data_IF_447666774478
#
_entry.id   IF_447666774478
#
_cell.length_a   1.000
_cell.length_b   1.000
_cell.length_c   1.000
_cell.angle_alpha   90.00
_cell.angle_beta   90.00
_cell.angle_gamma   90.00
#
_symmetry.space_group_name_H-M   'P 1'
#
loop_
_entity.id
_entity.type
_entity.pdbx_description
1 polymer ?
#
# COMPACT_ATOMS: atom_id res chain seq x y z
N UNK A 1 -14.43 -57.14 -16.37
CA UNK A 1 -12.71 -57.82 -17.22
C UNK A 1 -11.84 -57.42 -16.92
N UNK A 2 -10.71 -58.06 -16.29
CA UNK A 2 -9.99 -57.81 -15.23
C UNK A 2 -9.40 -57.62 -16.28
N UNK A 3 -7.61 -57.04 -15.61
CA UNK A 3 -6.43 -56.89 -16.19
C UNK A 3 -5.32 -56.19 -15.25
N UNK A 4 -5.21 -56.95 -14.42
CA UNK A 4 -2.84 -55.92 -13.52
C UNK A 4 -2.43 -56.30 -14.66
N UNK A 5 -1.76 -54.98 -14.30
CA UNK A 5 -0.05 -55.05 -14.62
C UNK A 5 0.95 -54.50 -13.98
N UNK A 6 1.41 -55.78 -13.50
CA UNK A 6 2.40 -55.43 -12.95
C UNK A 6 3.75 -54.40 -12.17
N UNK A 7 3.49 -54.76 -11.00
CA UNK A 7 4.80 -53.76 -10.28
C UNK A 7 6.48 -54.29 -11.03
N UNK A 8 7.11 -52.62 -11.24
CA UNK A 8 8.27 -52.67 -11.32
C UNK A 8 8.91 -52.07 -10.35
N UNK A 9 9.55 -52.44 -9.36
CA UNK A 9 10.40 -51.56 -8.48
C UNK A 9 11.76 -51.52 -9.36
N UNK A 10 12.36 -50.32 -9.37
CA UNK A 10 13.62 -49.83 -10.00
C UNK A 10 14.48 -48.34 -9.07
N UNK A 11 15.15 -49.64 -8.27
CA UNK A 11 16.42 -48.74 -7.18
C UNK A 11 17.21 -47.78 -8.41
N UNK A 12 17.67 -46.67 -7.63
CA UNK A 12 18.47 -45.60 -8.36
C UNK A 12 18.98 -45.27 -7.41
N UNK A 13 20.33 -44.77 -7.26
CA UNK A 13 21.26 -45.11 -6.33
C UNK A 13 21.52 -43.50 -6.39
N UNK A 14 21.69 -43.35 -4.76
CA UNK A 14 22.24 -42.02 -4.27
C UNK A 14 23.58 -41.48 -4.97
N UNK A 15 23.45 -40.22 -5.49
CA UNK A 15 25.32 -40.00 -5.65
C UNK A 15 25.72 -39.07 -4.73
N UNK A 16 26.99 -39.06 -4.04
CA UNK A 16 27.20 -38.07 -2.97
C UNK A 16 27.56 -37.04 -3.11
N UNK A 17 27.27 -35.96 -2.13
CA UNK A 17 27.81 -34.46 -2.23
C UNK A 17 29.02 -33.90 -2.23
N UNK A 18 29.09 -33.30 -2.52
CA UNK A 18 30.36 -32.41 -2.81
C UNK A 18 30.96 -31.84 -1.55
N UNK A 19 32.11 -31.82 -1.05
CA UNK A 19 32.73 -31.44 0.40
C UNK A 19 32.66 -30.27 0.18
N UNK A 20 32.58 -29.13 1.40
CA UNK A 20 32.83 -27.98 2.24
C UNK A 20 34.67 -27.47 2.27
N UNK A 21 34.91 -26.17 1.67
CA UNK A 21 36.21 -26.08 1.71
C UNK A 21 36.10 -25.27 3.16
N UNK A 22 36.96 -25.89 3.84
CA UNK A 22 37.78 -25.94 5.22
C UNK A 22 37.85 -24.16 5.59
N UNK A 23 37.67 -23.48 6.98
CA UNK A 23 38.02 -22.22 7.07
C UNK A 23 39.48 -22.15 7.66
N UNK A 24 40.23 -21.08 6.53
CA UNK A 24 41.45 -20.89 7.28
C UNK A 24 41.54 -19.76 8.59
N UNK A 25 42.30 -20.49 9.36
CA UNK A 25 42.26 -19.43 10.32
C UNK A 25 43.85 -18.69 10.53
N UNK A 26 43.54 -17.75 10.27
CA UNK A 26 45.01 -17.02 10.43
C UNK A 26 44.33 -15.86 11.81
N UNK A 27 45.05 -16.07 13.04
CA UNK A 27 45.48 -15.15 14.03
C UNK A 27 46.50 -14.93 14.30
N UNK A 28 47.11 -14.03 15.14
CA UNK A 28 47.25 -12.93 15.50
C UNK A 28 48.60 -12.02 15.31
N UNK A 29 49.37 -11.12 15.45
CA UNK A 29 50.70 -10.57 16.01
C UNK A 29 50.30 -9.20 16.44
N UNK A 30 50.65 -8.95 17.68
CA UNK A 30 51.25 -8.22 18.62
C UNK A 30 51.94 -7.51 18.41
N UNK A 31 51.72 -5.91 18.13
CA UNK A 31 52.98 -5.74 18.65
C UNK A 31 52.34 -3.84 18.73
N UNK A 32 52.62 -3.61 20.03
CA UNK A 32 52.35 -2.48 21.09
C UNK A 32 54.43 -2.41 21.30
N UNK A 33 54.98 -1.13 21.39
CA UNK A 33 55.65 -0.18 22.77
C UNK A 33 55.19 1.30 22.72
N UNK A 34 54.36 1.77 23.87
CA UNK A 34 55.25 2.16 24.47
C UNK A 34 55.81 3.68 24.10
N UNK A 35 55.32 4.71 24.67
CA UNK A 35 56.57 5.85 25.09
C UNK A 35 56.37 7.28 25.07
N UNK A 36 55.93 7.77 25.56
CA UNK A 36 56.21 9.33 26.72
C UNK A 36 55.31 10.35 26.95
N UNK A 37 55.03 10.70 27.52
CA UNK A 37 54.90 11.97 28.37
C UNK A 37 56.34 12.12 29.20
N UNK A 38 55.99 13.78 29.66
CA UNK A 38 55.17 14.56 29.72
C UNK A 38 55.86 16.18 29.22
N UNK A 39 55.22 17.26 29.75
CA UNK A 39 55.70 18.42 29.44
C UNK A 39 54.55 19.60 30.09
N UNK A 40 54.22 20.09 30.87
CA UNK A 40 53.76 21.41 31.67
C UNK A 40 54.14 22.45 30.86
N UNK A 41 53.23 23.71 30.74
CA UNK A 41 53.33 24.78 31.13
C UNK A 41 52.40 25.89 30.71
N UNK A 42 51.11 26.36 31.70
CA UNK A 42 51.28 27.48 31.77
C UNK A 42 51.73 28.64 31.42
N UNK A 43 50.87 29.73 30.43
CA UNK A 43 51.00 31.03 30.71
C UNK A 43 49.51 31.82 30.11
N UNK A 44 49.47 32.78 31.15
CA UNK A 44 48.65 33.88 31.22
C UNK A 44 48.43 34.88 29.71
N UNK A 45 47.65 35.83 29.54
CA UNK A 45 47.61 36.81 29.38
C UNK A 45 47.44 37.53 28.13
N UNK A 46 46.08 38.16 28.47
CA UNK A 46 45.64 38.66 27.02
C UNK A 46 45.98 39.64 26.26
N UNK A 47 46.20 40.32 25.74
CA UNK A 47 45.70 41.54 24.69
C UNK A 47 45.13 41.25 23.44
N UNK A 48 44.16 42.27 23.57
CA UNK A 48 43.39 42.08 22.20
C UNK A 48 44.31 43.26 21.46
N UNK A 49 44.23 42.76 20.23
CA UNK A 49 44.98 43.67 19.21
C UNK A 49 43.49 44.57 18.17
N UNK A 50 43.57 45.73 17.98
CA UNK A 50 42.66 46.79 16.90
C UNK A 50 43.18 46.21 15.60
N UNK A 51 41.57 46.29 15.23
CA UNK A 51 41.11 46.24 13.97
C UNK A 51 42.13 47.46 12.96
N UNK A 52 43.12 47.32 12.17
CA UNK A 52 43.55 48.55 11.69
C UNK A 52 43.28 47.90 10.26
N UNK A 53 42.78 48.34 9.25
CA UNK A 53 42.35 48.14 7.72
C UNK A 53 43.89 48.19 7.05
N UNK A 54 44.08 47.25 5.92
CA UNK A 54 44.94 48.11 4.81
C UNK A 54 44.60 46.40 4.29
N UNK A 55 43.91 47.23 2.89
CA UNK A 55 44.19 46.19 2.10
C UNK A 55 45.24 45.93 1.62
N UNK A 56 45.85 44.37 1.80
CA UNK A 56 46.16 43.36 0.89
C UNK A 56 45.73 42.10 0.01
N UNK A 57 45.57 42.52 -1.16
CA UNK A 57 45.28 41.66 -2.01
C UNK A 57 46.05 40.21 -1.81
N UNK A 58 46.08 39.36 -1.17
CA UNK A 58 46.65 38.01 -1.71
C UNK A 58 46.87 37.60 -3.14
N UNK A 59 47.90 37.46 -3.90
CA UNK A 59 48.16 37.10 -5.12
C UNK A 59 48.32 35.66 -5.12
N UNK A 60 47.89 35.39 -4.26
CA UNK A 60 47.98 33.19 -4.07
C UNK A 60 46.61 32.64 -4.05
N UNK A 61 45.85 33.60 -3.82
CA UNK A 61 44.59 32.66 -3.20
C UNK A 61 43.97 32.37 -4.50
N UNK A 62 44.06 30.82 -4.49
CA UNK A 62 43.28 30.18 -6.02
C UNK A 62 41.40 30.94 -5.55
N UNK A 63 41.24 30.63 -6.96
CA UNK A 63 39.59 31.08 -7.15
C UNK A 63 39.02 29.80 -6.90
N UNK A 64 37.87 30.46 -6.03
CA UNK A 64 36.88 29.12 -5.43
C UNK A 64 36.55 28.31 -6.71
N UNK A 65 36.48 27.12 -6.15
CA UNK A 65 35.88 25.66 -7.50
C UNK A 65 35.13 26.69 -8.04
N UNK A 66 34.71 26.52 -9.41
CA UNK A 66 33.39 27.13 -9.85
C UNK A 66 32.33 25.59 -9.49
N UNK A 67 31.32 26.10 -9.16
CA UNK A 67 30.29 24.75 -8.99
C UNK A 67 29.73 24.78 -10.43
N UNK A 68 29.90 23.59 -10.45
CA UNK A 68 29.60 22.78 -11.84
C UNK A 68 28.30 23.14 -12.20
N UNK A 69 28.43 24.27 -13.64
CA UNK A 69 27.13 24.55 -13.89
C UNK A 69 26.15 23.00 -14.46
N UNK A 70 25.33 22.62 -13.29
CA UNK A 70 24.77 21.59 -14.05
C UNK A 70 23.54 21.56 -15.07
N UNK A 71 24.52 21.53 -16.56
CA UNK A 71 23.60 21.42 -17.88
C UNK A 71 22.68 20.74 -17.54
N UNK A 72 21.76 20.88 -17.80
CA UNK A 72 20.08 20.20 -17.90
C UNK A 72 20.40 19.84 -19.34
N UNK A 73 20.81 18.93 -19.55
CA UNK A 73 20.71 18.11 -20.68
C UNK A 73 19.67 17.88 -20.64
N UNK A 74 19.29 18.08 -22.30
CA UNK A 74 17.73 17.72 -23.17
C UNK A 74 17.21 16.15 -22.92
N UNK A 75 18.38 15.37 -22.52
CA UNK A 75 17.66 13.99 -22.42
C UNK A 75 16.39 14.35 -20.77
N UNK A 76 16.81 15.08 -19.92
CA UNK A 76 15.48 15.02 -18.57
C UNK A 76 13.89 15.66 -19.41
N UNK A 77 13.73 16.82 -19.89
CA UNK A 77 12.40 16.91 -21.01
C UNK A 77 11.82 16.25 -22.17
N UNK A 78 13.05 15.34 -22.63
CA UNK A 78 12.71 14.43 -23.86
C UNK A 78 12.48 12.92 -22.89
N UNK A 79 12.88 12.68 -21.72
CA UNK A 79 12.73 11.55 -20.81
C UNK A 79 10.99 11.82 -20.24
N UNK A 80 10.95 13.18 -19.80
CA UNK A 80 9.27 13.37 -19.25
C UNK A 80 8.34 13.37 -20.22
N UNK A 81 8.62 14.00 -21.71
CA UNK A 81 7.77 13.89 -22.80
C UNK A 81 7.42 12.53 -23.20
N UNK A 82 8.25 11.86 -23.11
CA UNK A 82 8.24 10.10 -23.70
C UNK A 82 6.85 9.47 -22.43
N UNK A 83 7.13 9.54 -21.06
CA UNK A 83 6.55 9.12 -20.15
C UNK A 83 5.04 9.55 -20.09
N UNK A 84 5.29 10.81 -20.22
CA UNK A 84 3.88 11.95 -20.25
C UNK A 84 3.11 11.28 -21.53
N UNK A 85 3.28 11.22 -22.55
CA UNK A 85 2.73 10.67 -23.89
C UNK A 85 2.57 9.24 -23.34
N UNK A 86 3.53 8.40 -23.19
CA UNK A 86 2.88 7.16 -22.80
C UNK A 86 1.81 6.85 -21.61
N UNK A 87 1.63 7.41 -20.65
CA UNK A 87 0.85 7.61 -19.86
C UNK A 87 -0.38 8.22 -20.76
N UNK A 88 -0.54 8.93 -21.48
CA UNK A 88 -1.67 9.24 -21.55
C UNK A 88 -2.23 8.80 -22.84
N UNK A 89 -0.98 7.81 -23.97
CA UNK A 89 -1.51 7.11 -24.72
C UNK A 89 -2.86 6.24 -23.91
N UNK A 90 -1.83 5.33 -23.05
CA UNK A 90 -2.07 3.95 -22.59
C UNK A 90 -3.74 4.22 -21.46
N UNK A 91 -3.46 5.52 -20.24
CA UNK A 91 -4.61 5.50 -19.58
C UNK A 91 -5.40 6.82 -19.94
N UNK A 92 -5.37 8.08 -20.51
CA UNK A 92 -6.08 9.26 -21.10
C UNK A 92 -6.77 8.70 -21.55
N UNK A 93 -6.11 8.18 -23.45
CA UNK A 93 -7.17 7.87 -24.28
C UNK A 93 -7.84 7.16 -24.42
N UNK A 94 -7.28 5.77 -23.16
CA UNK A 94 -9.12 4.86 -23.03
C UNK A 94 -10.16 5.36 -22.24
N UNK A 95 -9.84 6.06 -21.35
CA UNK A 95 -10.38 7.07 -20.37
C UNK A 95 -11.39 7.82 -20.74
N UNK A 96 -11.07 8.70 -22.00
CA UNK A 96 -11.57 9.85 -22.72
C UNK A 96 -12.32 9.18 -23.97
N UNK A 97 -12.27 7.54 -24.30
CA UNK A 97 -12.52 7.04 -25.29
C UNK A 97 -14.23 6.19 -24.42
N UNK A 98 -13.92 5.97 -23.31
CA UNK A 98 -14.98 5.42 -22.92
C UNK A 98 -16.05 6.43 -22.09
N UNK A 99 -15.49 8.17 -21.71
CA UNK A 99 -16.21 8.82 -21.20
C UNK A 99 -16.96 9.70 -23.12
N UNK A 100 -16.51 9.87 -23.92
CA UNK A 100 -16.78 9.74 -25.09
C UNK A 100 -18.15 8.98 -25.58
N UNK A 101 -18.00 7.24 -25.44
CA UNK A 101 -18.80 6.53 -25.69
C UNK A 101 -20.40 6.49 -24.67
N UNK A 102 -20.14 7.00 -23.57
CA UNK A 102 -21.26 7.36 -22.52
C UNK A 102 -21.98 8.05 -22.75
N UNK A 103 -21.35 9.26 -23.56
CA UNK A 103 -22.56 9.81 -24.07
C UNK A 103 -23.55 9.86 -25.44
N UNK A 104 -22.85 8.58 -25.93
CA UNK A 104 -23.36 8.07 -27.15
C UNK A 104 -24.51 8.05 -27.33
N UNK A 105 -25.87 8.48 -26.73
CA UNK A 105 -27.06 8.75 -26.09
C UNK A 105 -27.62 9.99 -25.69
N UNK A 106 -26.64 11.04 -26.05
CA UNK A 106 -26.75 12.65 -25.34
C UNK A 106 -26.76 12.10 -23.73
N UNK A 107 -26.87 13.56 -23.04
CA UNK A 107 -26.83 13.53 -21.74
C UNK A 107 -27.68 13.16 -21.17
N UNK A 108 -29.01 13.33 -22.06
CA UNK A 108 -30.07 12.89 -21.38
C UNK A 108 -30.20 10.92 -21.43
N UNK A 109 -29.36 10.18 -22.32
CA UNK A 109 -29.14 9.13 -21.81
C UNK A 109 -28.37 8.40 -20.93
N UNK A 110 -27.28 9.35 -21.25
CA UNK A 110 -26.27 9.45 -19.86
C UNK A 110 -27.49 8.97 -18.75
N UNK A 111 -27.74 9.78 -18.18
CA UNK A 111 -28.63 10.25 -16.65
C UNK A 111 -29.52 9.52 -16.73
N UNK A 112 -30.11 8.96 -17.30
CA UNK A 112 -31.20 7.98 -17.49
C UNK A 112 -30.97 6.40 -17.15
N UNK A 113 -29.41 5.99 -17.50
CA UNK A 113 -28.67 5.12 -17.51
C UNK A 113 -28.53 4.78 -16.24
N UNK A 114 -27.69 6.03 -15.70
CA UNK A 114 -26.58 6.03 -14.26
C UNK A 114 -28.20 5.90 -13.44
N UNK A 115 -29.35 6.83 -13.59
CA UNK A 115 -30.65 6.84 -12.82
C UNK A 115 -31.74 5.82 -12.71
N UNK A 116 -31.32 5.03 -13.47
CA UNK A 116 -32.32 3.67 -13.85
C UNK A 116 -31.95 2.90 -12.16
N UNK A 117 -33.29 2.47 -11.62
CA UNK A 117 -33.12 1.88 -10.09
C UNK A 117 -31.94 0.58 -10.17
N UNK A 118 -31.76 0.17 -10.95
CA UNK A 118 -31.11 -1.30 -10.57
C UNK A 118 -29.59 -1.23 -10.48
N UNK A 119 -29.23 0.10 -11.37
CA UNK A 119 -27.79 0.91 -11.71
C UNK A 119 -27.49 1.52 -10.58
N UNK A 120 -28.80 2.41 -10.06
CA UNK A 120 -28.51 3.57 -9.00
C UNK A 120 -28.18 2.56 -7.47
N UNK A 121 -29.08 1.36 -7.67
CA UNK A 121 -28.89 0.47 -6.40
C UNK A 121 -27.51 -0.25 -6.73
N UNK A 122 -26.89 -0.67 -7.83
CA UNK A 122 -25.90 -1.44 -7.89
C UNK A 122 -23.91 -0.59 -7.37
N UNK A 123 -24.63 0.80 -7.79
CA UNK A 123 -23.65 1.74 -7.07
C UNK A 123 -24.15 1.92 -5.77
N UNK A 124 -25.19 1.71 -5.22
CA UNK A 124 -25.54 2.47 -3.34
C UNK A 124 -24.76 1.24 -2.69
N UNK A 125 -25.15 -0.14 -3.05
CA UNK A 125 -24.17 -1.61 -2.58
C UNK A 125 -22.47 -1.13 -3.13
N UNK A 126 -22.63 -1.22 -3.76
CA UNK A 126 -20.25 -0.91 -3.60
C UNK A 126 -19.63 0.21 -3.07
N UNK A 127 -20.37 1.57 -2.90
CA UNK A 127 -20.25 2.33 -2.17
C UNK A 127 -20.18 2.17 -0.94
N UNK A 128 -21.52 1.73 -0.31
CA UNK A 128 -21.61 1.14 0.62
C UNK A 128 -20.85 0.22 1.43
N UNK A 129 -20.77 -0.98 0.63
CA UNK A 129 -19.95 -2.07 1.15
C UNK A 129 -18.38 -1.61 0.84
N UNK A 130 -17.82 -1.14 0.09
CA UNK A 130 -16.62 -0.20 -0.08
C UNK A 130 -16.36 0.55 0.74
N UNK A 131 -16.92 1.36 1.57
CA UNK A 131 -17.21 1.83 2.98
C UNK A 131 -16.63 1.43 3.87
N UNK A 132 -17.45 0.27 4.06
CA UNK A 132 -17.69 -0.65 5.48
C UNK A 132 -16.37 -1.25 5.68
N UNK A 133 -15.83 -1.47 4.60
CA UNK A 133 -14.55 -2.51 4.00
C UNK A 133 -13.71 -2.16 4.80
N UNK A 134 -13.65 -0.67 3.85
CA UNK A 134 -12.07 0.44 4.37
C UNK A 134 -12.36 0.99 5.87
N UNK A 135 -13.37 1.68 6.24
CA UNK A 135 -13.42 1.34 7.55
C UNK A 135 -12.72 0.13 8.60
N UNK A 136 -13.35 -1.11 8.35
CA UNK A 136 -12.77 -2.16 8.85
C UNK A 136 -11.44 -2.19 8.82
N UNK A 137 -11.01 -2.64 7.56
CA UNK A 137 -9.43 -2.72 7.24
C UNK A 137 -8.58 -1.66 7.86
N UNK A 138 -9.20 0.00 7.87
CA UNK A 138 -8.70 0.76 8.40
C UNK A 138 -8.41 0.44 10.29
N UNK A 139 -9.11 -0.09 10.82
CA UNK A 139 -9.28 -0.59 12.41
C UNK A 139 -8.01 -1.97 11.94
N UNK A 140 -8.62 -3.06 11.71
CA UNK A 140 -8.00 -4.59 11.80
C UNK A 140 -6.58 -4.43 10.79
N UNK A 141 -6.60 -3.89 9.78
CA UNK A 141 -5.41 -3.50 9.13
C UNK A 141 -4.15 -2.90 9.89
N UNK A 142 -4.68 -1.93 10.52
CA UNK A 142 -3.72 -1.45 11.56
C UNK A 142 -3.27 -2.11 13.03
N UNK A 143 -3.88 -2.92 13.21
CA UNK A 143 -4.24 -3.39 14.97
C UNK A 143 -2.94 -4.91 14.15
N UNK A 144 -3.13 -5.52 12.96
CA UNK A 144 -2.59 -6.38 12.18
C UNK A 144 -1.12 -5.96 11.89
N UNK A 145 -0.89 -4.64 11.26
CA UNK A 145 0.40 -3.85 11.40
C UNK A 145 1.24 -3.86 12.52
N UNK A 146 0.26 -3.39 13.64
CA UNK A 146 0.98 -3.35 14.85
C UNK A 146 1.86 -4.87 15.60
N UNK A 147 0.40 -5.54 15.73
CA UNK A 147 1.08 -6.98 15.98
C UNK A 147 2.62 -7.40 15.43
N UNK A 148 2.56 -7.45 13.94
CA UNK A 148 3.38 -7.88 13.04
C UNK A 148 4.65 -6.99 13.36
N UNK A 149 4.33 -5.49 13.82
CA UNK A 149 5.95 -4.90 13.90
C UNK A 149 6.25 -4.82 15.53
N UNK A 150 5.46 -4.63 16.73
CA UNK A 150 5.64 -4.64 17.80
C UNK A 150 5.98 -6.16 18.50
N UNK A 151 5.45 -7.21 18.28
CA UNK A 151 5.32 -8.75 18.74
C UNK A 151 6.29 -9.44 18.01
N UNK A 152 6.97 -9.95 18.71
CA UNK A 152 7.76 -11.42 18.67
C UNK A 152 6.72 -13.10 18.93
N UNK A 153 6.57 -13.58 17.59
CA UNK A 153 5.77 -15.01 18.04
C UNK A 153 6.04 -16.15 16.84
N UNK A 154 6.03 -16.59 17.36
CA UNK A 154 6.90 -18.02 16.36
C UNK A 154 5.24 -17.55 15.43
N UNK A 155 6.05 -18.41 14.04
CA UNK A 155 5.26 -18.31 12.86
C UNK A 155 4.96 -16.62 12.26
N UNK A 156 5.51 -15.59 12.69
CA UNK A 156 5.61 -14.48 12.36
C UNK A 156 5.66 -14.13 10.81
N UNK A 157 6.58 -14.81 10.43
CA UNK A 157 7.07 -14.79 9.33
C UNK A 157 6.01 -15.65 7.92
N UNK A 158 5.10 -16.62 8.87
CA UNK A 158 4.18 -17.27 7.81
C UNK A 158 2.89 -16.17 7.43
N UNK A 159 2.88 -15.85 9.07
CA UNK A 159 1.63 -14.48 9.11
C UNK A 159 1.93 -13.72 8.26
N UNK A 160 2.84 -12.90 7.89
CA UNK A 160 3.52 -11.70 7.28
C UNK A 160 2.96 -12.30 5.88
N UNK A 161 3.22 -13.80 4.96
CA UNK A 161 3.52 -14.33 3.97
C UNK A 161 2.02 -14.34 3.42
N UNK A 162 1.01 -14.74 4.56
CA UNK A 162 -0.51 -14.78 4.49
C UNK A 162 -1.24 -13.75 3.91
N UNK A 163 -0.83 -12.54 4.98
CA UNK A 163 -1.27 -11.13 4.54
C UNK A 163 -1.14 -11.02 3.24
N UNK A 164 -0.17 -11.14 2.48
CA UNK A 164 0.20 -10.97 1.06
C UNK A 164 -0.45 -12.17 0.06
N UNK A 165 -1.19 -13.25 0.50
CA UNK A 165 -1.58 -13.93 -0.40
C UNK A 165 -2.43 -13.29 -1.40
N UNK A 166 -3.89 -12.52 -0.84
CA UNK A 166 -4.70 -12.00 -1.65
C UNK A 166 -4.13 -11.16 -2.73
N UNK A 167 -2.78 -10.50 -3.21
CA UNK A 167 -1.66 -10.29 -4.36
C UNK A 167 -2.07 -11.39 -5.31
N UNK A 168 -1.11 -12.67 -4.71
CA UNK A 168 -0.84 -13.38 -5.60
C UNK A 168 -2.20 -14.07 -6.24
N UNK A 169 -3.12 -13.94 -5.25
CA UNK A 169 -4.43 -15.29 -5.92
C UNK A 169 -5.29 -14.07 -7.01
N UNK A 170 -5.73 -14.85 -7.77
CA UNK A 170 -6.61 -14.12 -9.30
C UNK A 170 -7.78 -14.03 -8.61
N UNK A 171 -8.53 -13.00 -8.29
CA UNK A 171 -9.36 -12.47 -7.44
C UNK A 171 -10.91 -13.98 -6.92
N UNK A 172 -10.97 -14.38 -9.19
CA UNK A 172 -12.42 -15.36 -8.76
C UNK A 172 -12.03 -16.43 -8.02
N UNK A 173 -10.51 -16.68 -7.90
CA UNK A 173 -10.21 -17.93 -6.86
C UNK A 173 -10.54 -17.52 -5.86
N UNK A 174 -10.24 -16.66 -4.94
CA UNK A 174 -10.46 -16.00 -3.48
C UNK A 174 -12.46 -16.14 -3.50
N UNK A 175 -13.23 -15.72 -4.69
CA UNK A 175 -14.56 -16.11 -4.48
C UNK A 175 -14.64 -17.92 -4.65
N UNK A 176 -13.99 -18.32 -4.70
CA UNK A 176 -14.53 -19.84 -5.24
C UNK A 176 -13.78 -20.16 -3.55
N UNK A 177 -12.97 -19.90 -3.15
CA UNK A 177 -12.09 -20.36 -1.65
C UNK A 177 -13.83 -19.91 -0.69
N UNK A 178 -14.03 -18.65 -1.04
CA UNK A 178 -14.75 -18.11 0.29
C UNK A 178 -16.25 -18.85 0.15
N UNK A 179 -16.37 -18.69 -0.98
CA UNK A 179 -17.89 -19.48 -1.23
C UNK A 179 -17.52 -21.31 -0.73
N UNK A 180 -17.13 -21.80 -0.57
CA UNK A 180 -16.65 -22.84 -0.19
C UNK A 180 -16.45 -22.67 1.10
N UNK A 181 -15.78 -22.20 2.12
CA UNK A 181 -16.05 -21.68 3.36
C UNK A 181 -17.36 -21.17 4.04
N UNK A 182 -17.81 -20.42 2.99
CA UNK A 182 -19.03 -19.71 3.71
C UNK A 182 -20.54 -19.96 2.83
N UNK A 183 -20.40 -20.38 1.51
CA UNK A 183 -21.77 -21.07 1.49
C UNK A 183 -22.43 -21.96 1.68
N UNK A 184 -23.45 -22.31 1.04
CA UNK A 184 -24.67 -23.08 1.58
C UNK A 184 -23.83 -24.81 2.35
N UNK A 185 -22.93 -25.11 2.04
CA UNK A 185 -22.27 -26.15 2.47
C UNK A 185 -21.09 -25.81 3.22
N UNK A 186 -21.43 -24.88 4.00
CA UNK A 186 -20.09 -24.24 4.83
C UNK A 186 -19.46 -25.36 5.64
N UNK A 187 -18.26 -25.83 5.87
CA UNK A 187 -17.51 -26.65 6.96
C UNK A 187 -17.79 -25.77 8.33
N UNK A 188 -17.53 -24.44 8.68
CA UNK A 188 -17.60 -23.79 9.79
C UNK A 188 -19.37 -23.85 10.40
N UNK A 189 -20.58 -24.06 9.72
CA UNK A 189 -21.93 -23.85 9.60
C UNK A 189 -22.14 -22.22 9.80
N UNK A 190 -21.30 -21.29 9.08
CA UNK A 190 -21.68 -19.50 8.97
C UNK A 190 -21.89 -19.60 7.14
N UNK A 191 -22.82 -19.63 6.91
CA UNK A 191 -23.88 -19.43 5.31
C UNK A 191 -23.59 -17.80 5.14
N UNK A 192 -23.14 -17.17 4.41
CA UNK A 192 -23.32 -15.41 3.48
C UNK A 192 -23.01 -15.50 2.16
N UNK A 193 -23.11 -16.79 1.85
CA UNK A 193 -23.71 -16.57 0.40
C UNK A 193 -24.73 -15.92 -0.02
N UNK A 194 -25.09 -14.79 -0.95
CA UNK A 194 -26.07 -14.24 -1.75
C UNK A 194 -26.33 -12.97 -0.56
N UNK A 195 -25.59 -12.65 0.35
CA UNK A 195 -25.61 -11.79 1.36
C UNK A 195 -24.77 -10.32 1.12
N UNK A 196 -25.22 -9.21 1.59
CA UNK A 196 -24.11 -8.07 1.99
C UNK A 196 -23.01 -8.52 2.35
N UNK A 197 -23.06 -8.95 3.73
CA UNK A 197 -22.01 -9.82 4.58
C UNK A 197 -20.89 -10.94 3.93
N UNK A 198 -21.30 -11.36 2.71
CA UNK A 198 -20.48 -12.14 1.95
C UNK A 198 -19.84 -11.34 1.15
N UNK A 199 -20.19 -10.38 0.53
CA UNK A 199 -19.44 -9.41 -0.31
C UNK A 199 -18.77 -8.56 0.70
N UNK A 200 -18.53 -8.04 2.16
CA UNK A 200 -17.72 -7.65 2.98
C UNK A 200 -16.67 -8.47 3.39
N UNK A 201 -16.82 -9.72 3.51
CA UNK A 201 -16.26 -10.47 4.03
C UNK A 201 -14.86 -10.77 2.84
N UNK A 202 -15.55 -10.73 1.25
CA UNK A 202 -14.77 -11.10 0.04
C UNK A 202 -14.01 -9.37 0.23
N UNK A 203 -14.41 -8.80 -0.02
CA UNK A 203 -13.96 -7.39 -0.24
C UNK A 203 -12.68 -7.09 1.13
N UNK A 204 -13.14 -7.50 2.23
CA UNK A 204 -12.11 -7.41 3.63
C UNK A 204 -10.75 -7.95 3.08
N UNK A 205 -10.89 -9.60 2.52
CA UNK A 205 -10.26 -10.46 2.38
C UNK A 205 -9.06 -9.90 1.12
N UNK A 206 -9.42 -9.31 0.36
CA UNK A 206 -9.11 -8.83 -0.37
C UNK A 206 -7.93 -7.58 -0.43
N UNK A 207 -8.65 -6.53 0.37
CA UNK A 207 -8.39 -5.36 0.47
C UNK A 207 -7.39 -4.70 1.88
N UNK A 208 -7.57 -5.86 2.69
CA UNK A 208 -6.74 -6.23 4.09
C UNK A 208 -5.17 -5.78 3.72
N UNK A 209 -4.45 -6.01 2.75
CA UNK A 209 -2.74 -5.72 2.47
C UNK A 209 -2.48 -4.64 2.38
N UNK A 210 -3.64 -3.84 1.65
CA UNK A 210 -3.46 -1.97 1.73
C UNK A 210 -3.34 -1.36 2.80
N UNK A 211 -4.13 -1.46 3.74
CA UNK A 211 -3.69 -0.98 4.91
C UNK A 211 -2.47 -1.56 5.76
N UNK A 212 -2.73 -2.56 6.13
CA UNK A 212 -1.19 -3.51 6.60
C UNK A 212 -0.04 -2.52 6.18
N UNK A 213 0.27 -2.61 4.76
CA UNK A 213 1.93 -2.52 4.03
C UNK A 213 1.73 -1.27 3.92
N UNK A 214 0.74 -0.20 3.97
CA UNK A 214 1.26 1.26 4.32
C UNK A 214 1.33 1.61 5.49
N UNK A 215 0.52 0.74 6.76
CA UNK A 215 1.00 1.37 8.15
C UNK A 215 2.34 0.36 8.47
N UNK A 216 2.72 -0.71 8.41
CA UNK A 216 3.74 -1.35 8.64
C UNK A 216 5.45 -0.54 8.68
N UNK A 217 5.75 -0.26 7.37
CA UNK A 217 6.91 0.67 7.07
C UNK A 217 7.07 1.87 8.09
N UNK A 218 5.74 2.51 8.49
CA UNK A 218 5.64 3.65 9.40
C UNK A 218 6.22 3.41 10.79
N UNK A 219 5.20 2.10 11.05
CA UNK A 219 5.57 1.53 12.16
C UNK A 219 6.81 1.16 12.40
N UNK A 220 7.61 0.80 11.66
CA UNK A 220 8.88 0.25 12.01
C UNK A 220 9.97 1.01 11.88
N UNK A 221 9.79 2.88 11.41
CA UNK A 221 10.31 4.17 11.35
C UNK A 221 10.15 4.51 12.53
N UNK A 222 8.58 4.28 13.09
CA UNK A 222 9.02 5.08 14.52
C UNK A 222 9.62 4.80 15.29
N UNK A 223 9.76 6.21 16.17
CA UNK A 223 10.83 6.37 17.23
C UNK A 223 10.68 5.58 18.35
N UNK A 224 11.01 4.36 19.28
CA UNK A 224 10.70 3.81 20.55
C UNK A 224 11.36 4.62 21.50
N UNK A 225 12.34 6.04 21.31
CA UNK A 225 12.82 6.78 22.56
C UNK A 225 11.55 7.18 22.84
N UNK A 226 10.66 8.00 22.16
CA UNK A 226 10.00 8.94 22.16
C UNK A 226 8.74 8.08 22.91
N UNK A 227 8.20 7.10 22.88
CA UNK A 227 7.62 5.94 23.36
C UNK A 227 7.81 6.20 24.97
N UNK A 228 9.18 5.45 25.16
CA UNK A 228 10.03 5.24 26.46
C UNK A 228 10.14 6.83 27.36
N UNK A 229 10.52 7.60 26.85
CA UNK A 229 10.22 8.89 27.14
C UNK A 229 9.10 9.27 28.01
N UNK A 230 7.94 9.11 26.97
CA UNK A 230 6.74 9.34 27.33
C UNK A 230 6.45 8.54 28.46
N UNK A 231 6.54 7.31 28.65
CA UNK A 231 6.23 6.60 29.76
C UNK A 231 6.95 6.75 31.04
N UNK A 232 8.31 7.04 30.55
CA UNK A 232 9.15 7.90 31.83
C UNK A 232 8.67 8.98 32.69
N UNK A 233 7.86 9.83 31.61
CA UNK A 233 7.09 11.21 32.21
C UNK A 233 5.65 10.76 32.83
N UNK A 234 5.56 9.33 33.20
CA UNK A 234 4.09 8.30 33.60
C UNK A 234 2.80 8.74 32.95
N UNK A 235 3.25 8.68 31.64
CA UNK A 235 2.00 8.65 30.44
C UNK A 235 1.18 6.78 30.17
N UNK A 236 0.23 7.03 30.38
CA UNK A 236 -0.07 5.35 30.17
C UNK A 236 0.29 5.02 28.94
N UNK A 237 0.05 3.78 28.37
CA UNK A 237 0.25 2.91 27.35
C UNK A 237 -0.64 3.22 26.17
N UNK A 238 -2.25 3.62 26.82
CA UNK A 238 -3.07 4.31 25.94
C UNK A 238 -3.08 5.94 25.66
N UNK A 239 -2.30 7.02 26.47
CA UNK A 239 -2.53 7.95 26.33
C UNK A 239 -1.16 8.13 25.14
N UNK A 240 -0.35 7.19 25.28
CA UNK A 240 1.06 7.48 24.79
C UNK A 240 0.82 6.77 22.67
N UNK A 241 0.21 5.42 23.21
CA UNK A 241 -1.21 5.57 21.45
C UNK A 241 -1.92 6.27 20.99
N UNK A 242 -2.42 7.12 21.79
CA UNK A 242 -3.42 8.14 21.46
C UNK A 242 -2.98 9.75 20.58
N UNK A 243 -1.89 9.83 21.61
CA UNK A 243 -1.28 11.38 21.65
C UNK A 243 0.09 11.25 20.62
N UNK A 244 0.99 10.06 20.41
CA UNK A 244 2.04 10.25 19.58
C UNK A 244 2.00 8.92 18.72
N UNK A 245 1.42 7.91 19.29
CA UNK A 245 1.52 6.71 17.92
C UNK A 245 0.35 7.43 16.88
N UNK A 246 -0.83 6.82 17.12
CA UNK A 246 -2.28 6.98 16.22
C UNK A 246 -1.63 8.15 15.47
N UNK A 247 -0.94 9.42 16.06
CA UNK A 247 -1.00 10.58 15.06
C UNK A 247 0.12 10.01 13.98
N UNK A 248 1.17 10.05 14.20
CA UNK A 248 2.22 9.30 13.25
C UNK A 248 1.45 8.25 12.38
N UNK A 249 0.66 7.65 13.13
CA UNK A 249 0.30 6.73 12.02
C UNK A 249 -1.06 7.05 11.24
N UNK A 250 -1.50 7.92 11.34
CA UNK A 250 -2.76 8.45 10.94
C UNK A 250 -2.49 8.68 9.18
N UNK A 251 -1.49 9.62 8.73
CA UNK A 251 -1.42 9.90 7.18
C UNK A 251 -1.33 8.21 6.48
N UNK A 252 -0.51 7.22 7.37
CA UNK A 252 -0.46 6.52 6.06
C UNK A 252 -1.82 5.13 6.49
N UNK A 253 -2.33 5.59 7.47
CA UNK A 253 -3.62 4.51 7.93
C UNK A 253 -4.62 5.32 6.59
N UNK A 254 -4.55 6.46 6.51
CA UNK A 254 -5.36 7.48 5.73
C UNK A 254 -5.10 6.87 4.01
N UNK A 255 -4.08 6.24 3.99
CA UNK A 255 -3.32 6.05 2.62
C UNK A 255 -4.03 5.00 2.42
N UNK A 256 -3.28 3.95 3.01
CA UNK A 256 -3.95 2.10 2.80
C UNK A 256 -5.63 2.51 2.83
N UNK A 257 -6.29 3.03 3.89
CA UNK A 257 -7.84 2.67 3.84
C UNK A 257 -8.15 3.64 2.34
N UNK A 258 -7.97 4.65 1.88
CA UNK A 258 -7.86 5.20 0.35
C UNK A 258 -7.90 3.94 -0.60
N UNK A 259 -6.31 3.38 -0.70
CA UNK A 259 -6.10 2.37 -1.51
C UNK A 259 -7.07 0.99 -1.43
N UNK A 260 -7.37 0.55 0.02
CA UNK A 260 -8.73 0.27 0.07
C UNK A 260 -9.71 -0.16 -0.26
N UNK A 261 -9.78 1.37 -0.32
CA UNK A 261 -11.51 1.65 -0.85
C UNK A 261 -11.69 1.57 -2.16
N UNK A 262 -10.39 2.10 -2.78
CA UNK A 262 -10.64 2.75 -4.49
C UNK A 262 -10.38 1.30 -4.77
N UNK A 263 -9.64 0.08 -4.19
CA UNK A 263 -9.82 -1.40 -4.85
C UNK A 263 -10.67 -1.96 -4.86
N UNK A 264 -11.34 -1.50 -3.36
CA UNK A 264 -12.69 -2.39 -3.03
C UNK A 264 -14.30 -1.87 -4.08
N UNK A 265 -14.20 -0.67 -4.69
CA UNK A 265 -15.45 -0.57 -5.32
C UNK A 265 -15.07 -1.12 -6.94
N UNK A 266 -13.71 -0.81 -7.30
CA UNK A 266 -13.49 -1.78 -8.75
C UNK A 266 -13.24 -3.22 -8.63
N UNK A 267 -13.71 -4.10 -7.66
CA UNK A 267 -13.78 -5.60 -7.29
C UNK A 267 -14.67 -6.12 -8.61
N UNK A 268 -14.55 -7.22 -8.84
CA UNK A 268 -15.30 -7.64 -9.82
C UNK A 268 -15.43 -9.58 -9.03
N UNK A 269 -14.32 -9.98 -9.51
CA UNK A 269 -13.38 -11.49 -9.27
C UNK A 269 -14.21 -11.83 -7.88
N UNK A 270 -13.49 -11.60 -6.73
CA UNK A 270 -14.02 -11.65 -5.39
C UNK A 270 -15.30 -12.25 -5.26
N UNK A 271 -16.06 -10.95 -5.56
CA UNK A 271 -17.63 -11.10 -5.27
C UNK A 271 -18.30 -11.65 -6.11
N UNK A 272 -18.06 -12.37 -7.36
CA UNK A 272 -19.18 -12.53 -8.31
C UNK A 272 -19.96 -13.86 -8.23
N UNK A 273 -19.43 -14.74 -7.01
CA UNK A 273 -19.71 -15.59 -7.23
C UNK A 273 -20.54 -15.59 -5.43
N UNK A 274 -19.78 -15.60 -4.53
CA UNK A 274 -20.38 -15.34 -3.18
C UNK A 274 -21.38 -14.10 -2.97
N UNK A 275 -21.41 -12.84 -3.96
CA UNK A 275 -22.51 -12.12 -3.91
C UNK A 275 -23.41 -12.14 -4.22
N UNK A 276 -24.02 -13.96 -5.35
CA UNK A 276 -25.13 -13.88 -5.73
C UNK A 276 -25.39 -13.07 -6.92
N UNK A 277 -25.44 -11.77 -6.69
CA UNK A 277 -25.48 -10.91 -8.06
C UNK A 277 -27.21 -10.70 -8.07
N UNK A 278 -27.84 -10.45 -7.01
CA UNK A 278 -29.32 -10.39 -6.59
C UNK A 278 -29.37 -8.61 -6.88
N UNK A 279 -30.41 -8.38 -7.78
CA UNK A 279 -30.70 -6.71 -8.27
C UNK A 279 -31.19 -6.36 -7.16
N UNK A 280 -30.48 -5.33 -6.74
CA UNK A 280 -30.67 -4.08 -5.95
C UNK A 280 -30.55 -5.05 -4.53
N UNK A 281 -29.88 -5.74 -4.10
CA UNK A 281 -29.34 -6.42 -3.04
C UNK A 281 -28.21 -6.69 -2.87
N UNK A 282 -27.46 -7.74 -3.65
CA UNK A 282 -26.04 -8.00 -3.48
C UNK A 282 -25.48 -7.18 -4.44
N UNK A 283 -26.43 -7.11 -5.67
CA UNK A 283 -25.53 -6.65 -7.56
C UNK A 283 -24.40 -5.50 -7.00
N UNK A 284 -23.19 -5.44 -7.07
CA UNK A 284 -22.28 -4.30 -6.87
C UNK A 284 -22.57 -3.61 -8.54
N UNK A 285 -21.88 -2.61 -8.55
CA UNK A 285 -21.55 -1.98 -9.90
C UNK A 285 -20.69 -2.29 -11.22
N UNK A 286 -19.48 -3.63 -11.01
CA UNK A 286 -18.76 -4.26 -11.32
C UNK A 286 -19.61 -5.41 -12.13
N UNK A 287 -20.34 -5.91 -11.18
CA UNK A 287 -21.36 -6.88 -11.98
C UNK A 287 -22.60 -6.87 -13.01
N UNK A 288 -22.97 -5.09 -12.42
CA UNK A 288 -24.27 -4.62 -13.15
C UNK A 288 -23.56 -3.68 -14.10
N UNK A 289 -22.35 -3.88 -14.64
CA UNK A 289 -21.99 -3.16 -15.88
C UNK A 289 -21.67 -4.34 -16.76
N UNK A 290 -20.65 -5.22 -16.51
CA UNK A 290 -20.77 -6.79 -16.69
C UNK A 290 -22.50 -6.89 -17.73
N UNK A 291 -23.38 -6.92 -16.49
CA UNK A 291 -24.46 -7.72 -17.00
C UNK A 291 -25.33 -6.81 -18.31
N UNK A 292 -25.02 -5.55 -18.62
CA UNK A 292 -25.13 -4.08 -19.02
C UNK A 292 -24.27 -4.97 -20.69
N UNK A 293 -23.34 -5.27 -20.61
CA UNK A 293 -22.20 -5.47 -21.51
C UNK A 293 -22.86 -7.48 -22.34
N UNK A 294 -23.37 -7.89 -21.79
CA UNK A 294 -23.84 -9.53 -21.89
C UNK A 294 -25.61 -9.01 -22.60
N UNK A 295 -26.33 -8.13 -22.26
CA UNK A 295 -27.60 -7.72 -22.66
C UNK A 295 -27.61 -6.96 -23.84
N UNK A 296 -26.53 -6.72 -24.47
CA UNK A 296 -25.72 -5.72 -25.84
C UNK A 296 -26.61 -4.20 -25.20
N UNK A 297 -26.57 -3.90 -24.09
CA UNK A 297 -26.53 -2.22 -23.97
C UNK A 297 -25.18 -1.89 -23.71
N UNK A 298 -24.03 -1.70 -24.39
CA UNK A 298 -22.77 -1.47 -23.74
C UNK A 298 -22.96 0.33 -23.59
N UNK A 299 -23.57 1.16 -23.97
CA UNK A 299 -23.46 2.21 -23.67
C UNK A 299 -24.30 2.93 -22.14
N UNK A 300 -25.20 1.99 -21.95
CA UNK A 300 -25.86 1.81 -20.26
C UNK A 300 -24.44 1.42 -19.37
N UNK A 301 -23.50 0.78 -20.23
CA UNK A 301 -22.25 -0.25 -19.32
C UNK A 301 -20.86 0.99 -18.86
N UNK A 302 -20.98 2.05 -20.22
CA UNK A 302 -20.20 2.90 -20.23
C UNK A 302 -20.63 4.26 -19.37
N UNK A 303 -21.82 4.43 -19.62
CA UNK A 303 -22.30 5.59 -18.16
C UNK A 303 -22.28 4.94 -17.15
N UNK A 304 -22.40 4.13 -16.75
CA UNK A 304 -22.11 3.64 -14.94
C UNK A 304 -21.06 3.23 -14.70
N UNK A 305 -20.13 2.66 -16.00
CA UNK A 305 -18.67 2.73 -15.75
C UNK A 305 -18.13 4.40 -15.46
N UNK A 306 -18.49 5.27 -16.15
CA UNK A 306 -18.06 6.76 -15.75
C UNK A 306 -18.38 7.20 -14.57
N UNK A 307 -19.37 7.18 -14.24
CA UNK A 307 -20.09 7.29 -12.80
C UNK A 307 -19.09 6.66 -11.84
N UNK A 308 -19.61 5.42 -11.72
CA UNK A 308 -18.45 4.46 -10.83
C UNK A 308 -16.59 5.03 -10.40
N UNK A 309 -16.07 5.73 -12.08
CA UNK A 309 -15.10 5.94 -12.06
C UNK A 309 -14.67 7.72 -11.04
N UNK A 310 -15.75 8.52 -11.79
CA UNK A 310 -15.77 10.18 -11.05
C UNK A 310 -16.34 9.57 -9.63
N UNK A 311 -17.39 8.54 -9.18
CA UNK A 311 -17.36 8.54 -7.61
C UNK A 311 -16.07 7.90 -6.96
N UNK A 312 -15.46 6.50 -7.62
CA UNK A 312 -13.79 6.79 -7.23
C UNK A 312 -12.77 7.86 -6.70
N UNK A 313 -12.92 8.81 -8.18
CA UNK A 313 -11.39 9.45 -7.68
C UNK A 313 -12.28 10.77 -7.06
N UNK A 314 -13.19 11.26 -6.85
CA UNK A 314 -13.83 11.95 -5.88
C UNK A 314 -13.69 11.88 -4.13
N UNK A 315 -13.96 9.92 -4.33
CA UNK A 315 -13.38 10.40 -3.21
C UNK A 315 -11.80 9.81 -2.65
N UNK A 316 -11.06 9.25 -3.41
CA UNK A 316 -10.00 9.24 -3.36
C UNK A 316 -9.39 10.82 -2.89
N UNK A 317 -9.84 11.75 -4.21
CA UNK A 317 -9.21 13.15 -3.78
C UNK A 317 -9.93 13.58 -2.53
N UNK A 318 -10.66 13.37 -1.68
CA UNK A 318 -11.09 13.75 -0.88
C UNK A 318 -10.00 13.37 0.76
N UNK A 319 -9.68 11.64 0.32
CA UNK A 319 -9.16 11.12 1.55
C UNK A 319 -7.83 11.85 1.10
N UNK A 320 -7.12 11.93 0.06
CA UNK A 320 -5.78 12.99 -0.07
C UNK A 320 -5.89 14.32 0.45
N UNK A 321 -6.78 14.56 -0.31
CA UNK A 321 -7.09 16.52 0.54
C UNK A 321 -7.15 16.43 2.27
N UNK A 322 -7.95 15.23 2.92
CA UNK A 322 -7.58 15.28 4.32
C UNK A 322 -6.55 14.40 4.69
N UNK A 323 -5.51 13.71 4.13
CA UNK A 323 -4.35 13.39 4.47
C UNK A 323 -3.47 14.10 4.39
N UNK A 324 -3.62 15.03 3.30
CA UNK A 324 -2.12 16.20 3.17
C UNK A 324 -2.49 17.28 4.78
N UNK A 325 -3.82 17.58 4.96
CA UNK A 325 -4.05 18.53 6.19
C UNK A 325 -3.97 18.41 7.31
N UNK A 326 -3.35 16.44 7.53
CA UNK A 326 -2.87 16.51 8.71
C UNK A 326 -1.67 16.35 8.91
N UNK A 327 -0.88 16.28 8.13
CA UNK A 327 0.97 16.47 7.81
C UNK A 327 0.89 17.65 7.80
N UNK A 328 0.15 18.51 7.29
CA UNK A 328 0.55 19.90 7.49
C UNK A 328 0.43 20.61 8.58
N UNK A 329 -0.47 20.17 9.76
CA UNK A 329 -0.80 20.73 11.03
C UNK A 329 0.23 20.11 12.25
N UNK A 330 0.40 18.85 11.86
CA UNK A 330 1.96 18.26 12.69
C UNK A 330 3.21 18.91 12.57
N UNK A 331 3.61 19.33 11.14
CA UNK A 331 4.53 20.44 10.57
C UNK A 331 4.61 21.65 11.42
N UNK A 332 3.13 22.14 11.85
CA UNK A 332 3.14 23.32 12.73
C UNK A 332 3.41 23.45 14.18
N UNK A 333 2.90 21.88 14.23
CA UNK A 333 3.05 22.17 15.97
C UNK A 333 4.55 21.27 16.11
N UNK A 334 5.35 21.18 15.44
CA UNK A 334 6.65 21.00 15.60
C UNK A 334 7.30 21.59 15.81
#
# INVERSE_FOLDING_TARGET
VTARIHQRRGAAAAAPLPARPEADKHQPDEHRPDGNRPGEREDRDGIRPRVSGDDATDPGAAPPPSRPRRRIGLARPLGVGVVTLWLSVIVLLPLAALTVASFGEGVSGFWAAVTAPTALASLWVTVLVSAIVAVVNAVLGTLVAWVLVRDEFPGKRVVNALIDLPFALPTIVASIVLLSLYGPNSPIGVELNATRWGLVVALLFVTLPFVVRSVQPVLIEADREVEEAAASLGASNWTTFRRIVLPTLAPAILGGTGLAFARAIGEYGSVVLIGGNIPRETQVASQYIQQQIEIDRPLNAAAVSVALLAIAFLTLLVLRVLSSRTQRREERDA
#
